data_IF_405014712871
#
_entry.id   IF_405014712871
#
_cell.length_a   1.000
_cell.length_b   1.000
_cell.length_c   1.000
_cell.angle_alpha   90.00
_cell.angle_beta   90.00
_cell.angle_gamma   90.00
#
_symmetry.space_group_name_H-M   'P 1'
#
loop_
_entity.id
_entity.type
_entity.pdbx_description
1 polymer ?
#
# COMPACT_ATOMS: atom_id res chain seq x y z
N UNK A 1 16.55 4.22 -5.19
CA UNK A 1 15.92 2.76 -4.72
C UNK A 1 14.45 3.08 -3.68
N UNK A 2 13.57 3.38 -4.12
CA UNK A 2 12.66 4.04 -3.59
C UNK A 2 11.18 2.91 -3.88
N UNK A 3 11.46 1.67 -4.24
CA UNK A 3 10.15 0.67 -4.77
C UNK A 3 9.67 0.32 -3.81
N UNK A 4 8.34 0.38 -3.69
CA UNK A 4 6.92 -0.34 -2.73
C UNK A 4 7.30 -1.70 -3.04
N UNK A 5 6.84 -2.52 -2.14
CA UNK A 5 7.04 -3.84 -2.53
C UNK A 5 4.99 -4.30 -2.13
N UNK A 6 4.36 -3.88 -2.90
CA UNK A 6 3.18 -4.15 -2.79
C UNK A 6 2.47 -5.47 -2.70
N UNK A 7 3.46 -6.54 -3.69
CA UNK A 7 3.06 -7.93 -3.43
C UNK A 7 3.50 -8.51 -2.29
N UNK A 8 3.94 -8.13 -1.15
CA UNK A 8 4.51 -8.50 -0.22
C UNK A 8 4.14 -7.83 1.12
N UNK A 9 3.15 -6.76 1.08
CA UNK A 9 2.20 -6.00 2.15
C UNK A 9 1.39 -6.97 2.67
N UNK A 10 1.34 -6.70 3.88
CA UNK A 10 0.49 -7.55 4.54
C UNK A 10 0.10 -7.01 5.52
N UNK A 11 -1.83 -6.75 5.28
CA UNK A 11 -3.25 -6.00 6.34
C UNK A 11 -2.66 -6.70 8.07
N UNK A 12 -2.82 -5.65 8.68
CA UNK A 12 -2.34 -5.76 10.31
C UNK A 12 -3.41 -4.87 11.08
N UNK A 13 -4.31 -4.98 11.84
CA UNK A 13 -4.80 -3.96 12.52
C UNK A 13 -4.90 -2.89 12.04
N UNK A 14 -5.89 -2.78 10.84
CA UNK A 14 -6.04 -1.16 10.22
C UNK A 14 -5.11 -1.26 9.72
N UNK A 15 -3.78 -1.52 9.60
CA UNK A 15 -2.96 -0.96 8.57
C UNK A 15 -2.40 -1.74 7.11
N UNK A 16 -2.12 -1.54 6.58
CA UNK A 16 -1.14 -2.21 5.51
C UNK A 16 0.16 -1.92 5.90
N UNK A 17 0.86 -2.95 6.05
CA UNK A 17 2.43 -2.45 6.06
C UNK A 17 3.04 -3.32 4.70
N UNK A 18 4.20 -2.43 4.24
CA UNK A 18 4.45 -2.18 2.81
C UNK A 18 6.09 -2.51 2.80
N UNK A 19 6.32 -3.17 2.61
CA UNK A 19 8.58 -3.44 2.87
C UNK A 19 8.77 -2.91 1.81
N UNK A 20 10.12 -2.17 1.83
CA UNK A 20 10.49 -1.92 0.62
C UNK A 20 12.36 -1.96 0.84
N UNK A 21 13.07 -2.34 0.04
CA UNK A 21 14.80 -2.39 -0.09
C UNK A 21 14.78 -0.83 0.43
N UNK A 22 15.47 -0.51 1.52
CA UNK A 22 16.28 0.66 2.19
C UNK A 22 17.31 0.95 1.51
N UNK A 23 18.46 -0.06 1.27
CA UNK A 23 19.53 0.14 1.39
C UNK A 23 20.32 -1.49 0.59
N UNK A 24 21.51 -1.56 0.83
CA UNK A 24 22.17 -2.39 0.49
C UNK A 24 23.94 -2.52 1.60
N UNK A 25 24.24 -3.51 2.25
CA UNK A 25 25.38 -4.09 2.28
C UNK A 25 26.06 -4.64 2.21
N UNK A 26 27.02 -4.73 1.27
CA UNK A 26 27.64 -5.47 0.49
C UNK A 26 26.47 -6.16 -0.34
N UNK A 27 26.38 -7.55 -0.54
CA UNK A 27 25.48 -8.39 -0.85
C UNK A 27 23.84 -8.43 -0.28
N UNK A 28 23.60 -7.79 0.76
CA UNK A 28 22.25 -8.01 1.25
C UNK A 28 21.72 -6.68 1.39
N UNK A 29 20.56 -7.02 0.94
CA UNK A 29 19.27 -6.00 0.97
C UNK A 29 19.01 -5.99 2.51
N UNK A 30 19.00 -4.16 2.97
CA UNK A 30 18.49 -4.02 4.10
C UNK A 30 17.30 -3.46 3.96
N UNK A 31 16.16 -3.94 4.58
CA UNK A 31 14.01 -3.71 4.22
C UNK A 31 14.16 -2.77 5.44
N UNK A 32 13.04 -2.12 5.27
CA UNK A 32 12.18 -1.05 5.56
C UNK A 32 10.76 -1.14 5.40
N UNK A 33 9.91 0.01 5.79
CA UNK A 33 8.56 -0.51 5.58
C UNK A 33 7.87 0.73 5.58
N UNK A 34 6.81 1.11 4.97
CA UNK A 34 5.73 2.16 5.48
C UNK A 34 4.29 1.30 6.18
N UNK A 35 3.76 2.39 6.50
CA UNK A 35 2.63 2.18 6.95
C UNK A 35 1.26 2.84 6.05
N UNK A 36 0.15 2.35 5.76
CA UNK A 36 -0.94 2.41 5.46
C UNK A 36 -2.44 2.44 6.20
N UNK A 37 -2.95 3.42 6.88
CA UNK A 37 -3.94 3.16 7.44
C UNK A 37 -5.12 3.51 7.06
N UNK A 38 -6.17 2.12 7.39
CA UNK A 38 -7.33 1.99 7.02
C UNK A 38 -8.23 4.09 7.42
N UNK A 39 -8.00 4.44 8.49
CA UNK A 39 -8.42 5.70 9.04
C UNK A 39 -8.37 6.69 8.45
N UNK A 40 -7.24 6.60 7.14
CA UNK A 40 -6.68 7.84 6.65
C UNK A 40 -5.57 9.01 7.50
N UNK A 41 -5.77 10.19 7.52
CA UNK A 41 -5.38 10.95 8.43
C UNK A 41 -5.04 11.30 9.69
N UNK A 42 -6.23 10.28 10.19
CA UNK A 42 -6.71 9.97 11.48
C UNK A 42 -5.46 9.71 12.37
N UNK A 43 -4.99 8.66 11.50
CA UNK A 43 -3.94 7.89 12.44
C UNK A 43 -2.86 8.17 12.11
N UNK A 44 -1.94 8.72 13.25
CA UNK A 44 -0.64 9.00 13.08
C UNK A 44 0.62 8.56 12.35
N UNK A 45 0.12 7.02 11.85
CA UNK A 45 1.07 6.40 10.95
C UNK A 45 0.36 6.40 9.53
N UNK A 46 -0.49 6.97 9.58
CA UNK A 46 -0.60 6.98 8.02
C UNK A 46 0.13 7.61 7.30
N UNK A 47 0.99 7.16 6.15
CA UNK A 47 2.12 6.94 5.41
C UNK A 47 3.20 7.39 6.09
N UNK A 48 3.51 6.41 7.15
CA UNK A 48 4.59 6.65 7.82
C UNK A 48 5.31 5.84 7.35
N UNK A 49 7.05 6.49 7.73
CA UNK A 49 8.00 5.73 7.39
C UNK A 49 8.65 5.04 8.30
N UNK A 50 8.73 3.68 8.37
CA UNK A 50 9.62 3.20 9.46
C UNK A 50 8.90 3.63 11.25
N UNK A 51 8.10 4.02 11.58
CA UNK A 51 8.32 4.83 12.53
C UNK A 51 9.19 3.70 14.03
N UNK A 52 9.09 2.57 13.86
CA UNK A 52 9.61 2.02 14.75
C UNK A 52 11.71 2.51 14.75
N UNK A 53 12.17 3.38 13.75
CA UNK A 53 13.36 3.29 13.26
C UNK A 53 14.08 2.18 13.42
N UNK A 54 13.75 1.03 12.97
CA UNK A 54 14.46 -0.38 13.00
C UNK A 54 14.18 -0.93 11.65
N UNK A 55 15.74 -1.70 10.82
CA UNK A 55 15.85 -1.97 9.81
C UNK A 55 15.30 -3.87 10.09
N UNK A 56 14.83 -4.25 9.14
CA UNK A 56 15.24 -5.54 9.11
C UNK A 56 16.19 -6.79 7.89
N UNK A 57 16.70 -7.40 7.96
CA UNK A 57 17.56 -8.57 7.20
C UNK A 57 16.90 -8.98 6.23
N UNK A 58 15.39 -9.20 5.90
CA UNK A 58 14.47 -9.43 5.13
C UNK A 58 12.51 -8.93 5.16
N UNK A 59 12.31 -9.59 4.62
CA UNK A 59 10.83 -9.12 4.28
C UNK A 59 10.21 -9.68 5.52
N UNK A 60 10.62 -10.73 5.67
CA UNK A 60 9.75 -11.08 6.91
C UNK A 60 9.88 -10.61 7.91
N UNK A 61 11.26 -10.65 8.41
CA UNK A 61 11.77 -9.81 9.73
C UNK A 61 11.16 -8.38 9.47
N UNK A 62 11.14 -7.34 8.78
CA UNK A 62 10.75 -6.17 7.90
C UNK A 62 9.01 -6.13 9.00
N UNK A 63 8.24 -7.21 8.00
CA UNK A 63 6.69 -7.13 8.62
C UNK A 63 6.59 -7.27 10.35
N UNK A 64 7.25 -8.32 10.60
CA UNK A 64 7.12 -8.52 12.34
C UNK A 64 7.49 -7.67 13.17
N UNK A 65 8.37 -6.71 12.90
CA UNK A 65 8.73 -5.72 13.40
C UNK A 65 7.84 -4.41 13.30
N UNK A 66 7.36 -4.99 12.57
CA UNK A 66 6.14 -3.18 12.02
C UNK A 66 5.11 -3.76 12.82
N UNK A 67 4.65 -5.00 12.76
CA UNK A 67 3.29 -5.67 13.37
C UNK A 67 3.82 -5.15 15.14
N UNK A 68 4.80 -5.80 15.60
CA UNK A 68 5.40 -5.45 17.26
C UNK A 68 5.38 -3.76 17.33
N UNK A 69 5.47 -3.25 16.59
CA UNK A 69 5.09 -1.64 16.60
C UNK A 69 3.67 -0.80 16.48
N UNK A 70 2.96 -1.04 15.78
CA UNK A 70 1.84 -1.59 15.66
C UNK A 70 1.43 -1.90 17.21
N UNK A 71 1.29 -2.93 17.52
CA UNK A 71 0.97 -4.09 18.57
C UNK A 71 1.35 -2.73 19.94
N UNK A 72 2.00 -2.23 19.86
CA UNK A 72 2.62 -1.40 21.06
C UNK A 72 2.34 -0.02 21.09
N UNK A 73 2.03 0.34 19.72
CA UNK A 73 2.32 1.91 19.78
C UNK A 73 0.74 2.64 19.17
N UNK A 74 0.15 1.89 18.86
CA UNK A 74 -0.81 2.40 17.46
C UNK A 74 -2.06 2.56 18.27
N UNK A 75 -2.37 3.86 18.10
CA UNK A 75 -3.61 4.59 19.08
C UNK A 75 -4.82 4.20 18.45
N UNK A 76 -5.28 3.73 17.52
CA UNK A 76 -6.48 2.76 16.58
C UNK A 76 -6.00 2.16 16.06
N UNK A 77 -6.62 0.89 16.56
CA UNK A 77 -6.33 -0.36 16.11
C UNK A 77 -7.57 -1.04 15.66
N UNK A 78 -7.96 -1.89 14.42
CA UNK A 78 -9.11 -2.22 13.46
C UNK A 78 -9.03 -3.65 13.41
N UNK A 79 -10.01 -4.57 13.76
CA UNK A 79 -10.16 -6.35 13.63
C UNK A 79 -10.46 -6.12 11.99
N UNK A 80 -11.48 -4.71 11.18
CA UNK A 80 -11.40 -4.98 9.90
C UNK A 80 -10.33 -5.06 8.90
N UNK A 81 -10.41 -6.19 7.71
CA UNK A 81 -9.65 -6.41 6.83
C UNK A 81 -9.68 -5.41 5.60
N UNK A 82 -9.88 -4.14 5.74
CA UNK A 82 -10.00 -2.92 4.90
C UNK A 82 -9.32 -3.40 3.48
N UNK A 83 -7.86 -3.84 4.13
CA UNK A 83 -6.90 -4.21 2.74
C UNK A 83 -7.36 -5.26 1.84
N UNK A 84 -8.40 -6.30 2.19
CA UNK A 84 -9.04 -7.40 1.46
C UNK A 84 -8.82 -7.30 0.46
N UNK A 85 -9.65 -6.47 0.08
CA UNK A 85 -9.83 -5.61 -1.77
C UNK A 85 -8.98 -4.74 -2.55
N UNK A 86 -7.39 -5.35 -2.17
CA UNK A 86 -6.17 -4.81 -2.73
C UNK A 86 -5.51 -5.65 -3.85
N UNK A 87 -5.09 -5.10 -5.00
CA UNK A 87 -4.60 -5.38 -5.81
C UNK A 87 -3.15 -5.02 -6.65
N UNK A 88 -2.30 -5.75 -6.80
CA UNK A 88 -1.22 -5.00 -7.56
C UNK A 88 -0.96 -5.59 -9.01
N UNK A 89 -0.78 -3.97 -9.84
CA UNK A 89 -0.76 -4.46 -11.34
C UNK A 89 0.15 -3.42 -12.09
N UNK A 90 1.01 -3.40 -12.32
CA UNK A 90 2.04 -2.77 -12.89
C UNK A 90 3.04 -1.80 -11.76
N UNK A 91 2.97 -2.98 -10.53
CA UNK A 91 3.70 -2.37 -9.20
C UNK A 91 3.05 -1.00 -8.94
N UNK A 92 1.42 -0.81 -9.37
CA UNK A 92 0.62 -0.08 -8.50
C UNK A 92 0.10 -0.41 -7.47
N UNK A 93 -0.43 0.30 -6.71
CA UNK A 93 -1.00 -0.83 -5.54
C UNK A 93 -2.91 0.13 -5.96
N UNK A 94 -3.37 -0.76 -6.15
CA UNK A 94 -5.06 -0.26 -5.62
C UNK A 94 -5.81 -0.86 -4.57
N UNK A 95 -6.37 -0.40 -3.80
CA UNK A 95 -7.67 -0.37 -2.87
C UNK A 95 -8.65 -0.64 -3.70
N UNK A 96 -9.73 -1.41 -3.23
CA UNK A 96 -11.15 -0.78 -3.42
C UNK A 96 -11.75 -0.90 -2.12
N UNK A 97 -12.56 -0.25 -2.37
CA UNK A 97 -13.59 0.23 -0.84
C UNK A 97 -14.68 0.24 -1.50
N UNK A 98 -15.93 -0.16 -0.32
CA UNK A 98 -17.40 -0.24 -0.31
C UNK A 98 -17.95 0.66 1.00
N UNK A 99 -18.88 1.32 0.22
CA UNK A 99 -19.43 2.70 0.96
C UNK A 99 -20.65 2.64 0.72
N UNK A 100 -22.05 2.54 1.43
CA UNK A 100 -22.98 2.55 1.25
C UNK A 100 -23.60 1.87 -0.30
N UNK A 101 -23.14 0.95 -0.66
CA UNK A 101 -23.48 0.10 -2.23
C UNK A 101 -22.57 0.42 -3.15
N UNK A 102 -22.02 1.46 -2.75
CA UNK A 102 -21.05 1.96 -4.24
C UNK A 102 -19.19 1.87 -3.82
N UNK A 103 -18.70 1.23 -4.74
CA UNK A 103 -17.42 1.22 -5.07
C UNK A 103 -16.51 2.23 -5.26
N UNK A 104 -15.25 2.44 -4.67
CA UNK A 104 -14.35 3.31 -5.05
C UNK A 104 -13.06 2.66 -4.79
N UNK A 105 -12.25 3.62 -5.10
CA UNK A 105 -10.66 3.19 -5.56
C UNK A 105 -9.42 4.31 -4.83
N UNK A 106 -8.84 3.57 -4.43
CA UNK A 106 -7.31 4.23 -4.04
C UNK A 106 -6.12 3.56 -4.74
N UNK A 107 -5.57 4.80 -5.57
CA UNK A 107 -4.51 4.36 -6.66
C UNK A 107 -3.03 4.92 -5.91
N UNK A 108 -2.07 4.15 -5.99
CA UNK A 108 -0.88 4.53 -5.26
C UNK A 108 0.20 3.93 -6.17
N UNK A 109 1.26 4.88 -6.38
CA UNK A 109 2.35 4.33 -7.33
C UNK A 109 3.48 3.88 -6.66
N UNK A 110 4.36 3.33 -7.96
CA UNK A 110 5.23 1.95 -7.48
C UNK A 110 6.17 2.62 -6.22
N UNK A 111 6.63 4.00 -6.04
CA UNK A 111 7.23 4.76 -5.20
C UNK A 111 6.94 5.93 -4.16
N UNK A 112 5.46 5.93 -4.53
CA UNK A 112 4.56 7.00 -3.42
C UNK A 112 3.34 6.25 -2.70
N UNK A 113 3.28 6.66 -1.53
CA UNK A 113 1.54 6.58 -1.07
C UNK A 113 0.77 7.81 -1.25
N UNK A 114 0.89 8.55 -2.22
CA UNK A 114 0.02 9.67 -2.64
C UNK A 114 -1.25 9.01 -3.27
N UNK A 115 -2.07 9.06 -3.09
CA UNK A 115 -3.12 8.61 -3.94
C UNK A 115 -3.71 9.82 -5.02
N UNK A 116 -3.24 8.62 -5.82
CA UNK A 116 -3.88 9.83 -7.64
C UNK A 116 -5.54 9.33 -8.21
N UNK A 117 -5.89 8.48 -7.55
CA UNK A 117 -7.43 7.93 -7.73
C UNK A 117 -8.35 9.54 -8.24
N UNK A 118 -8.53 9.11 -9.89
CA UNK A 118 -9.98 9.71 -9.72
C UNK A 118 -11.01 9.97 -9.06
N UNK A 119 -11.78 11.12 -8.50
CA UNK A 119 -13.30 11.07 -7.79
C UNK A 119 -14.07 10.16 -8.44
N UNK A 120 -14.17 8.84 -8.49
CA UNK A 120 -14.98 8.15 -9.35
C UNK A 120 -15.90 6.99 -8.65
N UNK A 121 -17.04 6.64 -8.52
CA UNK A 121 -18.21 6.08 -7.84
C UNK A 121 -18.19 5.10 -9.04
N UNK A 122 -18.17 4.08 -8.53
CA UNK A 122 -19.08 2.29 -9.25
C UNK A 122 -19.68 1.50 -9.28
N UNK A 123 -20.76 1.03 -9.40
CA UNK A 123 -21.72 0.09 -8.94
C UNK A 123 -20.95 -1.49 -8.89
N UNK A 124 -20.36 -1.63 -9.21
CA UNK A 124 -19.17 -2.84 -8.61
C UNK A 124 -17.76 -2.85 -8.91
N UNK A 125 -17.42 -3.82 -8.24
CA UNK A 125 -15.45 -3.91 -7.59
C UNK A 125 -15.47 -4.19 -9.74
N UNK A 126 -15.89 -5.14 -9.85
CA UNK A 126 -15.35 -5.28 -11.33
C UNK A 126 -15.50 -4.23 -12.63
N UNK A 127 -16.65 -3.53 -12.71
CA UNK A 127 -16.31 -1.94 -13.09
C UNK A 127 -15.38 -0.96 -12.83
N UNK A 128 -14.90 -0.54 -11.28
CA UNK A 128 -14.26 -0.05 -10.70
C UNK A 128 -12.57 -0.73 -11.35
N UNK A 129 -12.55 -1.95 -11.18
CA UNK A 129 -11.08 -2.76 -11.51
C UNK A 129 -11.10 -2.54 -12.97
N UNK A 130 -11.98 -2.67 -13.94
CA UNK A 130 -12.12 -2.70 -15.45
C UNK A 130 -11.38 -1.25 -15.57
N UNK A 131 -12.21 -0.09 -15.02
CA UNK A 131 -11.81 1.27 -15.52
C UNK A 131 -9.96 1.55 -14.47
N UNK A 132 -9.79 0.76 -13.82
CA UNK A 132 -8.41 1.53 -13.47
C UNK A 132 -7.62 0.34 -14.46
N UNK A 133 -7.85 -0.83 -15.20
CA UNK A 133 -6.87 -1.24 -15.29
C UNK A 133 -7.08 -0.54 -16.82
N UNK A 134 -7.86 -0.16 -17.86
CA UNK A 134 -7.90 1.01 -18.77
C UNK A 134 -6.99 2.38 -18.29
N UNK A 135 -7.20 2.76 -17.57
CA UNK A 135 -6.33 4.03 -17.41
C UNK A 135 -5.22 3.77 -17.15
N UNK A 136 -4.18 2.44 -16.46
CA UNK A 136 -2.98 2.28 -16.46
C UNK A 136 -2.82 1.52 -17.85
N UNK A 137 -3.34 0.73 -18.75
CA UNK A 137 -3.14 0.62 -19.60
C UNK A 137 -2.84 1.80 -20.69
N UNK A 138 -3.68 2.49 -20.61
CA UNK A 138 -3.57 3.83 -21.55
C UNK A 138 -2.14 5.02 -21.20
N UNK A 139 -1.76 4.69 -20.42
CA UNK A 139 -0.81 5.57 -19.72
C UNK A 139 0.84 4.85 -20.26
N UNK A 140 0.87 3.76 -19.92
CA UNK A 140 1.30 2.53 -20.70
C UNK A 140 1.86 2.43 -22.12
N UNK A 141 0.80 2.49 -23.21
CA UNK A 141 1.16 3.16 -24.26
C UNK A 141 1.85 3.66 -24.74
N UNK A 142 1.46 4.97 -24.19
CA UNK A 142 2.05 6.28 -24.19
C UNK A 142 3.34 6.47 -24.27
N UNK A 143 3.76 5.72 -23.34
CA UNK A 143 5.43 5.71 -22.78
C UNK A 143 6.48 4.80 -23.82
N UNK A 144 5.66 4.05 -24.61
CA UNK A 144 6.00 2.86 -25.38
C UNK A 144 6.41 3.25 -26.75
N UNK A 145 6.01 4.82 -27.31
CA UNK A 145 6.68 5.56 -28.56
C UNK A 145 7.35 5.90 -28.36
N UNK A 146 8.18 6.82 -27.27
CA UNK A 146 9.14 7.62 -27.14
C UNK A 146 10.24 7.20 -27.08
#
# INVERSE_FOLDING_TARGET
MNHLLYEKSKSYKGYLIIPFVFGKADNYEIYSYKLLSEIGSKSQYHKAENPAKIYGSSIDNIINIAKEHIEKNADVVSDSDTFKHRYVFRNNLIIVSQEAGKYYYDHYLPDSLNNIAAPKLFKSEYECWCWVKQGIDALNVGHKVR
#
